data_IF_563126279045
#
_entry.id   IF_563126279045
#
_cell.length_a   1.000
_cell.length_b   1.000
_cell.length_c   1.000
_cell.angle_alpha   90.00
_cell.angle_beta   90.00
_cell.angle_gamma   90.00
#
_symmetry.space_group_name_H-M   'P 1'
#
loop_
_entity.id
_entity.type
_entity.pdbx_description
1 polymer ?
#
# COMPACT_ATOMS: atom_id res chain seq x y z
N UNK A 1 -46.50 -35.27 -43.67
CA UNK A 1 -46.01 -34.61 -44.23
C UNK A 1 -45.11 -33.35 -44.36
N UNK A 2 -43.20 -34.22 -44.20
CA UNK A 2 -43.08 -33.65 -45.04
C UNK A 2 -42.93 -31.95 -45.57
N UNK A 3 -42.05 -31.11 -45.17
CA UNK A 3 -40.55 -31.07 -45.54
C UNK A 3 -39.30 -30.46 -43.77
N UNK A 4 -38.46 -31.27 -43.89
CA UNK A 4 -37.20 -30.95 -43.73
C UNK A 4 -36.59 -30.62 -45.28
N UNK A 5 -35.60 -29.60 -44.90
CA UNK A 5 -34.58 -29.22 -46.02
C UNK A 5 -34.38 -28.33 -46.66
N UNK A 6 -33.46 -27.56 -46.78
CA UNK A 6 -33.10 -26.61 -47.62
C UNK A 6 -32.85 -24.96 -47.48
N UNK A 7 -32.76 -24.03 -46.79
CA UNK A 7 -30.86 -23.23 -47.44
C UNK A 7 -30.23 -23.32 -46.56
N UNK A 8 -29.13 -23.29 -46.87
CA UNK A 8 -27.82 -23.04 -46.46
C UNK A 8 -27.47 -21.43 -46.65
N UNK A 9 -26.09 -21.05 -46.16
CA UNK A 9 -26.28 -19.45 -46.43
C UNK A 9 -26.74 -18.32 -46.03
N UNK A 10 -26.20 -17.98 -45.16
CA UNK A 10 -25.40 -16.83 -45.22
C UNK A 10 -24.90 -16.37 -43.73
N UNK A 11 -23.04 -16.43 -44.02
CA UNK A 11 -22.34 -16.04 -42.86
C UNK A 11 -22.22 -14.39 -42.32
N UNK A 12 -23.31 -14.04 -41.28
CA UNK A 12 -23.19 -12.80 -40.97
C UNK A 12 -21.64 -12.63 -39.86
N UNK A 13 -20.64 -12.14 -40.27
CA UNK A 13 -19.47 -11.80 -39.74
C UNK A 13 -20.39 -10.19 -39.21
N UNK A 14 -20.68 -10.07 -37.67
CA UNK A 14 -20.72 -8.88 -37.15
C UNK A 14 -19.89 -8.58 -36.41
N UNK A 15 -19.25 -7.36 -37.30
CA UNK A 15 -18.46 -6.52 -36.93
C UNK A 15 -18.35 -5.76 -35.17
N UNK A 16 -17.85 -6.46 -34.28
CA UNK A 16 -18.49 -5.80 -33.07
C UNK A 16 -17.63 -4.88 -32.98
N UNK A 17 -17.99 -3.30 -33.32
CA UNK A 17 -17.73 -2.16 -32.93
C UNK A 17 -17.35 -2.59 -31.17
N UNK A 18 -16.37 -3.07 -30.72
CA UNK A 18 -15.61 -2.76 -29.44
C UNK A 18 -15.75 -1.29 -28.89
N UNK A 19 -16.14 -0.51 -28.89
CA UNK A 19 -15.96 1.18 -27.89
C UNK A 19 -15.30 0.49 -26.76
N UNK A 20 -13.80 0.75 -27.43
CA UNK A 20 -12.77 0.91 -25.77
C UNK A 20 -13.80 2.02 -25.05
N UNK A 21 -13.87 1.36 -24.05
CA UNK A 21 -14.22 1.73 -22.45
C UNK A 21 -12.64 2.87 -22.56
N UNK A 22 -12.78 4.06 -22.63
CA UNK A 22 -11.65 4.94 -22.28
C UNK A 22 -11.40 4.84 -21.07
N UNK A 23 -10.59 4.14 -20.33
CA UNK A 23 -9.80 4.60 -19.29
C UNK A 23 -9.26 5.75 -18.54
N UNK A 24 -10.45 6.14 -18.26
CA UNK A 24 -9.95 7.78 -17.60
C UNK A 24 -9.22 7.10 -16.35
N UNK A 25 -8.79 6.64 -15.96
CA UNK A 25 -7.37 6.03 -14.96
C UNK A 25 -7.39 7.14 -14.30
N UNK A 26 -8.59 7.61 -13.62
CA UNK A 26 -8.56 8.66 -11.72
C UNK A 26 -7.05 7.43 -11.20
N UNK A 27 -6.34 7.63 -11.18
CA UNK A 27 -5.15 6.96 -10.80
C UNK A 27 -4.85 7.52 -8.91
N UNK A 28 -6.40 7.98 -8.77
CA UNK A 28 -5.71 7.96 -7.16
C UNK A 28 -5.71 6.22 -6.68
N UNK A 29 -4.08 6.62 -6.20
CA UNK A 29 -3.76 5.47 -5.31
C UNK A 29 -4.14 5.07 -4.54
N UNK A 30 -4.97 3.41 -4.50
CA UNK A 30 -5.77 2.84 -3.58
C UNK A 30 -4.65 3.27 -2.21
N UNK A 31 -5.27 4.26 -1.04
CA UNK A 31 -4.25 4.14 0.26
C UNK A 31 -4.46 2.34 0.61
N UNK A 32 -2.97 2.00 0.77
CA UNK A 32 -2.80 0.58 1.15
C UNK A 32 -2.85 1.12 2.95
N UNK A 33 -3.64 -0.26 3.53
CA UNK A 33 -3.33 -0.59 4.99
C UNK A 33 -2.77 -1.24 5.24
N UNK A 34 -1.75 -0.76 5.81
CA UNK A 34 -0.08 -1.49 6.54
C UNK A 34 -0.40 -1.93 8.22
N UNK A 35 0.37 -3.10 8.25
CA UNK A 35 0.42 -3.11 9.72
C UNK A 35 2.28 -2.88 9.94
N UNK A 36 2.75 -2.38 10.37
CA UNK A 36 3.93 -1.62 10.96
C UNK A 36 4.34 -2.45 12.41
N UNK A 37 5.19 -2.97 12.49
CA UNK A 37 5.53 -3.62 14.06
C UNK A 37 6.81 -2.42 13.82
N UNK A 38 7.05 -2.46 15.21
CA UNK A 38 8.38 -1.20 14.95
C UNK A 38 7.99 -0.11 16.53
N UNK A 39 9.68 0.13 16.56
CA UNK A 39 9.34 0.97 17.57
C UNK A 39 9.05 2.73 17.59
N UNK A 40 7.78 3.10 18.27
CA UNK A 40 7.76 4.28 18.36
C UNK A 40 8.30 5.54 18.90
N UNK A 41 8.62 6.46 18.27
CA UNK A 41 9.43 7.62 19.02
C UNK A 41 9.00 8.91 18.77
N UNK A 42 9.35 10.03 19.50
CA UNK A 42 8.91 10.77 19.26
C UNK A 42 9.39 11.68 18.22
N UNK A 43 9.10 12.49 17.66
CA UNK A 43 9.06 13.31 16.44
C UNK A 43 9.84 14.93 16.87
N UNK A 44 9.71 15.86 15.77
CA UNK A 44 9.98 16.93 15.78
C UNK A 44 9.02 18.32 16.72
N UNK A 45 7.81 17.80 17.01
CA UNK A 45 6.54 18.37 17.68
C UNK A 45 6.19 17.35 18.55
N UNK A 46 5.60 18.04 19.26
CA UNK A 46 4.37 17.46 20.64
C UNK A 46 3.52 16.07 19.92
N UNK A 47 3.18 16.94 18.49
CA UNK A 47 2.06 15.88 17.79
C UNK A 47 2.64 14.97 16.57
N UNK A 48 3.97 14.79 16.20
CA UNK A 48 4.59 13.74 15.72
C UNK A 48 5.67 13.29 16.41
N UNK A 49 5.38 11.82 15.57
CA UNK A 49 5.82 10.71 16.28
C UNK A 49 6.29 9.83 15.10
N UNK A 50 7.69 9.18 15.21
CA UNK A 50 8.29 8.42 14.31
C UNK A 50 7.86 6.50 14.28
N UNK A 51 7.71 5.95 13.82
CA UNK A 51 7.67 4.57 13.69
C UNK A 51 8.84 3.85 13.23
N UNK A 52 9.57 3.50 13.60
CA UNK A 52 10.59 2.56 12.99
C UNK A 52 10.54 1.26 13.20
N UNK A 53 9.74 0.09 12.17
CA UNK A 53 9.47 -0.56 11.47
C UNK A 53 10.82 -1.75 11.75
N UNK A 54 10.51 -3.00 12.36
CA UNK A 54 11.68 -4.03 12.40
C UNK A 54 12.52 -4.11 11.43
N UNK A 55 11.63 -4.11 9.80
CA UNK A 55 12.01 -4.73 8.40
C UNK A 55 12.77 -2.76 7.95
N UNK A 56 13.34 -1.72 9.07
CA UNK A 56 13.86 -1.24 8.79
C UNK A 56 12.69 0.18 8.15
N UNK A 57 11.76 0.11 8.35
CA UNK A 57 11.27 1.24 6.82
C UNK A 57 10.57 2.09 8.43
N UNK A 58 10.41 3.06 8.08
CA UNK A 58 10.26 4.38 8.54
C UNK A 58 8.62 5.35 8.68
N UNK A 59 8.00 5.57 9.49
CA UNK A 59 6.44 5.98 9.13
C UNK A 59 6.66 7.25 10.14
N UNK A 60 6.27 8.60 9.44
CA UNK A 60 5.84 10.05 10.24
C UNK A 60 4.27 9.74 10.45
N UNK A 61 4.42 9.89 11.97
CA UNK A 61 2.53 9.80 12.25
C UNK A 61 2.04 11.10 13.13
N UNK A 62 0.97 11.48 12.86
CA UNK A 62 0.56 12.47 13.40
C UNK A 62 -0.56 12.01 14.46
N UNK A 63 -0.61 11.82 15.68
CA UNK A 63 -1.19 12.00 17.06
C UNK A 63 -2.62 12.46 16.88
N UNK A 64 -2.88 13.67 16.63
CA UNK A 64 -4.37 14.19 16.31
C UNK A 64 -5.01 13.60 14.99
N UNK A 65 -4.64 13.21 14.21
CA UNK A 65 -4.97 12.11 13.40
C UNK A 65 -5.36 10.69 13.49
N UNK A 66 -4.45 9.98 14.62
CA UNK A 66 -4.48 8.98 14.86
C UNK A 66 -5.66 8.85 15.99
N UNK A 67 -6.56 7.45 15.83
CA UNK A 67 -7.42 6.86 16.78
C UNK A 67 -7.26 6.90 17.91
N UNK A 68 -6.07 7.11 18.47
CA UNK A 68 -5.42 6.21 19.35
C UNK A 68 -4.14 7.27 20.38
N UNK A 69 -4.19 7.00 21.76
CA UNK A 69 -3.06 8.05 22.04
C UNK A 69 -1.80 7.34 22.27
N UNK A 70 -1.22 8.27 21.18
CA UNK A 70 0.41 7.26 21.10
C UNK A 70 1.50 7.68 22.11
N UNK A 71 0.70 9.05 22.81
CA UNK A 71 2.07 9.33 23.14
C UNK A 71 2.16 8.53 25.25
N UNK A 72 1.58 7.61 24.84
CA UNK A 72 1.63 6.59 25.82
C UNK A 72 2.20 5.12 25.40
N UNK A 73 2.86 5.45 23.79
CA UNK A 73 3.32 4.55 23.34
C UNK A 73 4.80 4.53 23.30
N UNK A 74 5.17 6.25 23.57
CA UNK A 74 6.33 6.65 23.01
C UNK A 74 7.90 5.36 23.80
N UNK A 75 8.67 5.32 22.92
CA UNK A 75 9.63 3.98 24.33
C UNK A 75 9.37 2.46 23.96
N UNK A 76 8.09 2.30 23.64
CA UNK A 76 7.50 0.75 23.28
C UNK A 76 8.04 0.28 21.99
N UNK A 77 7.60 -0.92 21.42
CA UNK A 77 7.84 -1.82 20.48
C UNK A 77 6.15 -2.08 20.48
N UNK A 78 5.42 -1.55 19.18
CA UNK A 78 4.05 -1.24 18.85
C UNK A 78 3.84 -2.29 17.69
N UNK A 79 2.76 -2.84 17.26
CA UNK A 79 2.09 -3.26 15.97
C UNK A 79 0.88 -2.47 15.93
N UNK A 80 1.27 -1.53 14.55
CA UNK A 80 0.34 -0.16 14.22
C UNK A 80 -0.40 -0.87 13.26
N UNK A 81 -1.28 -0.70 12.64
CA UNK A 81 -2.04 -0.87 11.61
C UNK A 81 -2.77 0.95 11.17
N UNK A 82 -2.41 0.83 9.83
CA UNK A 82 -3.21 2.27 9.37
C UNK A 82 -2.73 2.44 7.94
N UNK A 83 -3.69 3.42 7.77
CA UNK A 83 -4.00 3.82 6.03
C UNK A 83 -2.08 4.88 5.45
N UNK A 84 -1.78 4.13 4.98
CA UNK A 84 -0.10 4.64 4.58
C UNK A 84 -0.67 5.76 2.93
N UNK A 85 0.42 6.98 3.37
CA UNK A 85 0.37 7.49 2.06
C UNK A 85 1.84 8.34 2.35
N UNK A 86 1.97 8.53 0.68
CA UNK A 86 3.52 8.78 0.62
C UNK A 86 4.32 8.01 0.31
N UNK A 87 4.19 6.65 0.29
CA UNK A 87 4.85 6.16 0.79
C UNK A 87 6.16 5.78 -0.72
N UNK A 88 7.69 6.07 -0.13
CA UNK A 88 8.72 5.79 -1.23
C UNK A 88 9.22 4.84 -0.64
N UNK A 89 9.62 3.55 -1.37
CA UNK A 89 10.34 2.85 -1.14
C UNK A 89 11.73 3.31 -1.61
N UNK A 90 13.15 3.92 -0.48
CA UNK A 90 14.53 4.05 -1.04
C UNK A 90 15.10 3.25 -2.56
N UNK A 91 15.85 4.09 -3.45
CA UNK A 91 16.10 3.53 -4.26
C UNK A 91 15.40 2.80 -5.88
N UNK A 92 14.06 3.26 -6.12
CA UNK A 92 12.87 2.75 -7.28
C UNK A 92 12.97 4.21 -7.60
N UNK A 93 13.31 4.69 -9.22
CA UNK A 93 12.70 5.39 -9.63
C UNK A 93 11.12 4.75 -9.97
N UNK A 94 10.26 5.08 -10.02
CA UNK A 94 8.94 4.48 -10.81
C UNK A 94 9.25 3.55 -11.88
N UNK A 95 10.04 3.99 -12.88
CA UNK A 95 10.12 3.31 -13.92
C UNK A 95 11.34 1.90 -13.18
N UNK A 96 11.75 1.63 -12.20
CA UNK A 96 12.36 0.06 -12.23
C UNK A 96 11.85 -0.58 -11.23
N UNK A 97 10.37 -0.72 -10.79
CA UNK A 97 9.64 -1.43 -10.31
C UNK A 97 9.66 -2.47 -10.74
N UNK A 98 9.74 -3.29 -12.00
CA UNK A 98 9.25 -4.14 -13.07
C UNK A 98 10.81 -4.77 -13.34
N UNK A 99 11.81 -4.41 -13.41
CA UNK A 99 13.23 -4.93 -13.65
C UNK A 99 13.65 -5.52 -12.24
N UNK A 100 13.36 -5.11 -10.68
CA UNK A 100 14.02 -5.78 -10.01
C UNK A 100 13.17 -6.78 -9.41
N UNK A 101 12.48 -7.39 -9.98
CA UNK A 101 11.73 -9.17 -9.08
C UNK A 101 12.74 -10.17 -10.33
N UNK A 102 13.97 -9.62 -11.21
CA UNK A 102 14.52 -10.78 -11.98
C UNK A 102 15.81 -11.05 -11.48
N UNK A 103 16.44 -9.95 -10.61
CA UNK A 103 17.89 -9.98 -10.19
C UNK A 103 18.15 -10.59 -9.07
N UNK A 104 17.46 -10.51 -7.98
CA UNK A 104 18.12 -11.74 -6.78
C UNK A 104 18.50 -10.71 -5.92
N UNK A 105 18.35 -9.85 -6.23
CA UNK A 105 19.54 -8.16 -4.90
C UNK A 105 18.29 -8.60 -3.70
N UNK A 106 18.99 -9.05 -2.75
CA UNK A 106 18.09 -8.23 -1.70
C UNK A 106 18.58 -6.78 -1.43
N UNK A 107 17.80 -6.02 -2.11
CA UNK A 107 17.72 -4.50 -1.91
C UNK A 107 17.09 -4.01 -0.85
N UNK A 108 17.65 -2.98 0.26
CA UNK A 108 16.62 -3.29 1.47
C UNK A 108 16.16 -1.60 0.89
N UNK A 109 14.88 -2.24 0.60
CA UNK A 109 13.82 -1.58 -0.12
C UNK A 109 12.93 -0.93 1.21
N UNK A 110 13.69 -0.50 1.89
CA UNK A 110 13.09 0.49 3.49
C UNK A 110 12.18 1.29 2.92
N UNK A 111 11.07 1.01 3.24
CA UNK A 111 9.55 2.31 2.83
C UNK A 111 9.70 3.32 3.70
N UNK A 112 9.56 4.65 3.01
CA UNK A 112 9.49 5.58 4.09
C UNK A 112 8.19 6.66 3.82
N UNK A 113 7.72 6.76 4.79
CA UNK A 113 5.96 7.85 4.20
C UNK A 113 5.26 8.46 5.45
N UNK A 114 3.79 8.18 4.86
CA UNK A 114 3.35 8.70 6.55
C UNK A 114 2.51 7.67 6.20
N UNK A 115 2.06 7.42 7.94
CA UNK A 115 0.86 6.61 8.32
C UNK A 115 -0.08 6.85 8.94
N UNK A 116 -1.16 6.90 8.89
CA UNK A 116 -2.49 7.75 9.73
C UNK A 116 -3.01 6.27 10.65
N UNK A 117 -2.34 6.15 11.73
CA UNK A 117 -2.59 4.75 12.20
C UNK A 117 -4.40 5.08 13.05
N UNK A 118 -4.87 3.94 12.70
CA UNK A 118 -6.13 3.37 13.40
C UNK A 118 -6.25 2.44 14.28
N UNK A 119 -5.34 1.52 14.64
CA UNK A 119 -5.23 0.25 15.39
C UNK A 119 -3.85 0.46 16.48
N UNK A 120 -3.72 0.30 17.16
CA UNK A 120 -2.33 -0.19 18.35
C UNK A 120 -2.45 -1.30 18.94
N UNK A 121 -1.33 -2.46 19.16
CA UNK A 121 -1.36 -3.39 19.63
C UNK A 121 0.10 -2.71 20.48
N UNK A 122 0.57 -2.90 21.76
CA UNK A 122 1.91 -2.96 22.60
C UNK A 122 2.12 -4.21 22.40
N UNK A 123 3.74 -4.39 22.15
CA UNK A 123 4.17 -5.84 21.59
C UNK A 123 5.06 -5.84 23.03
N UNK A 124 5.77 -4.63 23.67
CA UNK A 124 7.09 -4.58 24.69
C UNK A 124 6.95 -3.57 24.94
N UNK A 125 7.49 -3.29 26.43
CA UNK A 125 7.42 -1.77 27.65
C UNK A 125 8.86 -1.29 27.18
N UNK A 126 9.46 -1.67 25.70
CA UNK A 126 10.40 -0.92 25.72
C UNK A 126 11.30 -1.48 24.44
N UNK A 127 11.47 -0.79 23.16
CA UNK A 127 12.01 -1.00 21.90
C UNK A 127 13.82 -1.72 22.30
N UNK A 128 13.63 -2.79 21.32
CA UNK A 128 14.51 -3.92 21.50
C UNK A 128 15.91 -2.78 20.53
N UNK A 129 17.04 -2.41 20.97
CA UNK A 129 17.99 -1.82 20.45
C UNK A 129 18.90 -2.65 19.67
#
# INVERSE_FOLDING_TARGET
MNRLLLCLILASLTASWAVAQDETSDSKSKSDVRTVTGCLTKGDSADEFLLTGSDGSTWEVRGSKSGVNLSSHVGHTISATGVVSNATAHNLKEDAKDAAKDTGMKKDNTEHGHLKITDVQMVSESCQQ
#
